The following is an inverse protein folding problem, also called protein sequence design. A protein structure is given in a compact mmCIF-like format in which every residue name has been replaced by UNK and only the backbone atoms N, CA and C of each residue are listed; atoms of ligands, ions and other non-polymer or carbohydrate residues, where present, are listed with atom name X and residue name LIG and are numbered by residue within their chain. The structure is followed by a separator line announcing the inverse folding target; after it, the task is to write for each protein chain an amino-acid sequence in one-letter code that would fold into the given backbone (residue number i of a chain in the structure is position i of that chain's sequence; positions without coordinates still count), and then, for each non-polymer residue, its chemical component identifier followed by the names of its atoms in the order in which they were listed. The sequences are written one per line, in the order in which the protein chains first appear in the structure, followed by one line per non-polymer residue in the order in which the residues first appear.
data_IF_647588133911
#
_entry.id   IF_647588133911
#
_cell.length_a   1.000
_cell.length_b   1.000
_cell.length_c   1.000
_cell.angle_alpha   90.00
_cell.angle_beta   90.00
_cell.angle_gamma   90.00
#
_symmetry.space_group_name_H-M   'P 1'
#
loop_
_entity.id
_entity.type
_entity.pdbx_description
1 polymer ?
#
# COMPACT_ATOMS: atom_id res chain seq x y z
N UNK A 1 -0.81 -2.87 -20.08
CA UNK A 1 -0.19 -2.02 -19.86
C UNK A 1 -0.60 -2.71 -18.01
N UNK A 2 0.26 -2.23 -16.70
CA UNK A 2 0.07 -3.01 -15.52
C UNK A 2 -0.48 -1.54 -14.77
N UNK A 3 -1.49 -1.54 -14.07
CA UNK A 3 -1.93 -0.75 -13.16
C UNK A 3 -1.83 -0.83 -11.70
N UNK A 4 -2.35 -0.01 -11.10
CA UNK A 4 -2.53 0.02 -9.57
C UNK A 4 -3.82 0.51 -9.51
N UNK A 5 -4.72 -0.73 -8.58
CA UNK A 5 -5.99 -0.63 -7.97
C UNK A 5 -6.42 -0.71 -6.30
N UNK A 6 -7.24 0.04 -5.86
CA UNK A 6 -6.96 -0.41 -4.75
C UNK A 6 -6.64 -0.40 -3.18
N UNK A 7 -5.94 0.41 -3.62
CA UNK A 7 -4.41 1.15 -2.54
C UNK A 7 -5.26 1.26 -0.97
N UNK A 8 -4.75 0.23 -0.14
CA UNK A 8 -4.94 0.59 1.41
C UNK A 8 -3.69 0.98 2.17
N UNK A 9 -4.29 1.32 3.32
CA UNK A 9 -2.97 1.57 4.41
C UNK A 9 -3.36 0.35 5.44
N UNK A 10 -2.40 -0.55 6.06
CA UNK A 10 -2.11 -2.07 6.33
C UNK A 10 -1.69 -1.67 7.72
N UNK A 11 -2.12 -1.66 9.09
CA UNK A 11 -0.92 -1.38 10.07
C UNK A 11 -0.62 -3.30 10.78
N UNK A 12 0.52 -3.41 10.14
CA UNK A 12 0.98 -5.24 10.70
C UNK A 12 2.48 -5.27 11.10
N UNK A 13 2.68 -6.14 11.86
CA UNK A 13 3.81 -6.55 12.16
C UNK A 13 5.26 -7.47 10.82
N UNK A 14 4.33 -7.65 9.80
CA UNK A 14 4.89 -7.82 8.54
C UNK A 14 4.52 -8.13 7.54
N UNK A 15 5.26 -8.10 6.42
CA UNK A 15 4.65 -8.10 4.76
C UNK A 15 3.63 -9.60 4.54
N UNK A 16 3.91 -10.91 5.16
CA UNK A 16 2.87 -11.81 5.36
C UNK A 16 1.33 -11.15 5.94
N UNK A 17 1.49 -10.67 6.81
CA UNK A 17 0.39 -10.05 7.40
C UNK A 17 -0.30 -9.20 7.35
N UNK A 18 0.51 -8.19 6.23
CA UNK A 18 -0.63 -7.21 5.90
C UNK A 18 -1.24 -7.42 4.86
N UNK A 19 -0.69 -8.77 3.80
CA UNK A 19 -1.14 -9.43 2.26
C UNK A 19 -2.33 -9.93 3.38
N UNK A 20 -2.40 -11.06 4.35
CA UNK A 20 -3.39 -11.51 4.84
C UNK A 20 -4.33 -10.65 4.87
N UNK A 21 -4.07 -9.54 5.83
CA UNK A 21 -5.02 -8.62 6.37
C UNK A 21 -6.02 -7.81 5.17
N UNK A 22 -5.27 -7.30 3.89
CA UNK A 22 -5.74 -6.51 2.97
C UNK A 22 -6.97 -7.52 2.19
N UNK A 23 -6.29 -9.26 1.87
CA UNK A 23 -7.01 -9.86 1.27
C UNK A 23 -8.27 -9.87 2.20
N UNK A 24 -8.38 -10.37 3.66
CA UNK A 24 -9.17 -9.98 4.47
C UNK A 24 -10.33 -8.83 3.95
N UNK A 25 -10.14 -7.94 3.57
CA UNK A 25 -11.41 -7.26 3.25
C UNK A 25 -12.19 -7.20 1.62
N UNK A 26 -11.64 -8.62 1.21
CA UNK A 26 -12.29 -9.37 0.54
C UNK A 26 -12.74 -8.00 -1.13
N UNK A 27 -11.76 -7.47 -1.00
CA UNK A 27 -12.14 -6.50 -2.28
C UNK A 27 -11.62 -7.10 -3.44
N UNK A 28 -12.15 -6.98 -4.89
CA UNK A 28 -12.37 -7.71 -5.84
C UNK A 28 -11.39 -6.42 -6.71
N UNK A 29 -10.40 -7.44 -7.28
CA UNK A 29 -9.69 -6.46 -8.44
C UNK A 29 -10.72 -6.36 -9.63
N UNK A 30 -10.72 -4.99 -10.58
CA UNK A 30 -11.41 -5.20 -11.32
C UNK A 30 -11.72 -4.97 -12.36
N UNK A 31 -10.33 -5.72 -12.81
CA UNK A 31 -10.05 -6.15 -14.43
C UNK A 31 -9.31 -7.43 -15.08
N UNK A 32 -8.57 -8.05 -13.77
CA UNK A 32 -7.55 -9.05 -13.91
C UNK A 32 -8.45 -9.89 -12.65
N UNK A 33 -8.39 -11.15 -13.63
CA UNK A 33 -8.89 -12.46 -12.91
C UNK A 33 -7.62 -12.89 -12.07
N UNK A 34 -6.80 -12.68 -11.74
CA UNK A 34 -5.26 -13.15 -11.21
C UNK A 34 -4.24 -12.30 -10.98
N UNK A 35 -5.20 -10.84 -9.93
CA UNK A 35 -3.69 -9.57 -9.98
C UNK A 35 -3.05 -9.76 -9.30
N UNK A 36 -2.00 -9.21 -9.29
CA UNK A 36 -1.13 -9.38 -8.20
C UNK A 36 -0.96 -8.42 -7.00
N UNK A 37 -0.65 -8.78 -5.82
CA UNK A 37 -0.59 -7.73 -5.02
C UNK A 37 0.61 -7.45 -4.08
N UNK A 38 0.86 -6.28 -4.72
CA UNK A 38 2.23 -5.81 -4.27
C UNK A 38 2.08 -5.41 -2.89
N UNK A 39 3.17 -5.19 -1.59
CA UNK A 39 3.46 -5.00 -0.14
C UNK A 39 4.23 -4.19 -0.11
N UNK A 40 4.07 -2.64 0.07
CA UNK A 40 5.40 -1.87 0.13
C UNK A 40 5.28 -1.63 1.78
N UNK A 41 7.03 -1.55 2.35
CA UNK A 41 6.82 -1.32 3.72
C UNK A 41 7.13 0.13 3.52
N UNK A 42 6.68 0.88 4.53
CA UNK A 42 6.70 2.84 4.72
C UNK A 42 7.71 3.06 5.07
N UNK A 43 8.58 2.44 5.80
CA UNK A 43 10.13 3.16 6.04
C UNK A 43 11.05 1.83 5.65
N UNK A 44 10.74 1.42 4.70
CA UNK A 44 12.05 0.82 3.93
C UNK A 44 12.17 1.22 2.45
N UNK A 45 11.49 2.32 1.87
CA UNK A 45 11.38 3.21 1.03
C UNK A 45 12.70 4.29 0.89
N UNK A 46 13.70 3.91 0.29
CA UNK A 46 14.59 4.79 0.33
C UNK A 46 14.35 6.58 0.42
N UNK A 47 13.42 7.11 -0.62
CA UNK A 47 13.30 8.52 -0.70
C UNK A 47 12.19 8.72 -0.30
N UNK A 48 11.58 8.04 0.83
CA UNK A 48 10.45 8.45 1.82
C UNK A 48 10.74 9.33 2.76
N UNK A 49 9.97 10.77 3.14
CA UNK A 49 10.40 11.67 4.16
C UNK A 49 9.27 11.42 4.58
N UNK A 50 8.92 11.33 5.72
CA UNK A 50 7.55 11.08 6.51
C UNK A 50 7.39 12.23 6.78
N UNK A 51 8.03 13.18 6.88
CA UNK A 51 7.47 14.66 7.65
C UNK A 51 6.99 15.81 6.30
N UNK A 52 7.18 14.99 4.88
CA UNK A 52 6.29 15.70 3.67
C UNK A 52 4.95 14.92 3.79
N UNK A 53 4.00 15.77 3.10
CA UNK A 53 2.33 15.47 3.12
C UNK A 53 2.19 14.80 1.79
N UNK A 54 3.31 14.61 0.75
CA UNK A 54 3.36 13.82 -0.33
C UNK A 54 4.16 13.01 -0.13
N UNK A 55 4.24 11.52 -0.55
CA UNK A 55 5.12 10.56 -0.70
C UNK A 55 4.76 9.04 -1.99
N UNK A 56 5.63 8.77 -2.51
CA UNK A 56 5.52 7.46 -3.69
C UNK A 56 6.04 6.57 -2.78
N UNK A 57 4.82 5.79 -2.15
CA UNK A 57 5.45 4.15 -1.95
C UNK A 57 5.05 2.65 -3.69
N UNK A 58 5.89 2.25 -3.73
CA UNK A 58 6.29 1.71 -4.81
C UNK A 58 5.35 2.35 -6.04
N UNK A 59 4.52 2.17 -6.46
CA UNK A 59 3.92 2.19 -8.18
C UNK A 59 2.53 4.01 -7.51
N UNK A 60 2.31 4.01 -6.02
CA UNK A 60 1.59 4.56 -5.64
C UNK A 60 1.88 5.70 -4.56
N UNK A 61 1.21 6.96 -5.31
CA UNK A 61 1.50 8.48 -4.64
C UNK A 61 -0.04 8.61 -3.90
N UNK A 62 0.42 8.91 -2.21
CA UNK A 62 -0.55 8.97 -1.25
C UNK A 62 -0.32 10.53 -1.36
N UNK A 63 -1.46 11.07 -0.47
CA UNK A 63 -1.85 12.39 -0.15
C UNK A 63 -1.43 12.68 1.70
N UNK A 64 -1.86 14.04 1.85
CA UNK A 64 -1.64 14.25 3.18
C UNK A 64 -2.51 13.54 4.41
N UNK A 65 -3.95 13.11 3.80
CA UNK A 65 -4.71 12.17 4.64
C UNK A 65 -4.38 11.09 4.74
N UNK A 66 -4.00 10.71 4.15
CA UNK A 66 -3.24 9.37 3.95
C UNK A 66 -1.84 9.03 4.80
N UNK A 67 -0.31 10.06 4.46
CA UNK A 67 0.48 10.34 5.35
C UNK A 67 0.05 10.39 6.61
N UNK A 68 -1.08 11.10 7.12
CA UNK A 68 -1.16 11.87 8.82
C UNK A 68 -1.48 10.38 9.22
N UNK A 69 -2.30 9.54 8.61
CA UNK A 69 -2.54 7.87 9.23
C UNK A 69 -1.18 7.02 9.08
N UNK A 70 -0.30 7.50 8.21
CA UNK A 70 0.74 6.46 8.43
C UNK A 70 1.54 7.11 9.56
N UNK A 71 1.47 7.87 9.36
CA UNK A 71 2.30 8.90 10.54
C UNK A 71 2.06 8.71 12.40
N UNK A 72 1.02 7.77 12.29
CA UNK A 72 0.46 7.68 13.74
C UNK A 72 1.75 6.17 14.15
N UNK A 73 1.60 5.25 13.35
CA UNK A 73 2.54 4.12 13.81
C UNK A 73 3.10 3.81 12.00
N UNK A 74 4.27 4.22 11.52
CA UNK A 74 4.97 4.23 10.38
C UNK A 74 5.41 2.66 10.83
N UNK A 75 6.22 2.57 11.65
CA UNK A 75 7.11 1.00 11.64
C UNK A 75 6.09 0.17 11.30
N UNK A 76 4.84 0.44 11.36
CA UNK A 76 4.16 -1.06 11.11
C UNK A 76 3.17 -0.54 10.25
N UNK A 77 3.34 0.56 9.34
CA UNK A 77 2.69 0.99 8.12
C UNK A 77 3.51 0.34 6.38
N UNK A 78 1.76 -0.36 6.11
CA UNK A 78 2.34 -1.07 4.99
C UNK A 78 0.76 -0.48 3.68
N UNK A 79 1.44 -0.17 3.13
CA UNK A 79 0.90 0.41 1.56
C UNK A 79 0.42 -0.98 0.69
N UNK A 80 -0.43 -1.21 0.68
CA UNK A 80 -0.71 -2.39 0.17
C UNK A 80 -1.79 -2.42 -1.36
N UNK A 81 -1.80 -2.62 -2.47
CA UNK A 81 -2.55 -2.27 -4.23
C UNK A 81 -2.30 -3.36 -4.55
N UNK A 82 -3.54 -3.60 -5.35
CA UNK A 82 -3.36 -4.64 -7.01
C UNK A 82 -2.47 -4.07 -7.63
N UNK A 83 -1.65 -4.76 -8.66
CA UNK A 83 -1.31 -4.39 -9.75
C UNK A 83 -1.86 -5.42 -10.55
N UNK A 84 -3.17 -4.69 -11.78
CA UNK A 84 -3.56 -5.35 -12.92
C UNK A 84 -3.04 -5.35 -13.49
N UNK A 85 -2.99 -6.10 -14.77
CA UNK A 85 -3.17 -6.10 -16.20
C UNK A 85 -4.42 -5.78 -17.05
N UNK A 86 -4.31 -4.96 -17.87
CA UNK A 86 -4.89 -4.34 -18.78
C UNK A 86 -5.73 -5.20 -19.98
#
# INVERSE_FOLDING_TARGET
MEHTTHTEIIFADSDAEAKEKYLALDIKPDHDENPKVDVVKVTEEEDVELDQDFNLFGEVSVGPDVMEKIRTDAERAYVVYYLEKH
#
